data_IF_775960880790
#
_entry.id   IF_775960880790
#
_cell.length_a   1.000
_cell.length_b   1.000
_cell.length_c   1.000
_cell.angle_alpha   90.00
_cell.angle_beta   90.00
_cell.angle_gamma   90.00
#
_symmetry.space_group_name_H-M   'P 1'
#
loop_
_entity.id
_entity.type
_entity.pdbx_description
1 polymer ?
#
# COMPACT_ATOMS: atom_id res chain seq x y z
N UNK A 1 -13.23 -2.69 -20.82
CA UNK A 1 -12.10 -2.56 -21.03
C UNK A 1 -11.32 -3.37 -19.50
N UNK A 2 -10.24 -3.85 -19.78
CA UNK A 2 -9.91 -4.70 -19.11
C UNK A 2 -8.87 -3.58 -18.08
N UNK A 3 -8.60 -2.84 -17.41
CA UNK A 3 -7.92 -2.09 -16.33
C UNK A 3 -7.29 -3.00 -15.86
N UNK A 4 -5.92 -3.59 -16.00
CA UNK A 4 -5.02 -3.73 -15.28
C UNK A 4 -4.00 -2.79 -14.51
N UNK A 5 -4.50 -2.21 -13.44
CA UNK A 5 -3.66 -1.22 -13.02
C UNK A 5 -1.95 -2.02 -12.55
N UNK A 6 -1.11 -1.50 -14.24
CA UNK A 6 0.14 -1.99 -13.89
C UNK A 6 1.07 -1.18 -12.97
N UNK A 7 1.48 -2.16 -11.58
CA UNK A 7 2.05 -2.03 -10.51
C UNK A 7 3.38 -1.07 -11.04
N UNK A 8 3.78 -0.17 -10.73
CA UNK A 8 5.31 0.85 -10.78
C UNK A 8 5.82 -0.11 -10.67
N UNK A 9 7.01 -0.72 -11.19
CA UNK A 9 8.27 -1.41 -10.23
C UNK A 9 9.02 -0.80 -9.64
N UNK A 10 9.25 0.53 -9.76
CA UNK A 10 9.95 1.32 -8.53
C UNK A 10 9.35 1.33 -7.23
N UNK A 11 8.33 0.97 -7.11
CA UNK A 11 7.53 0.83 -5.16
C UNK A 11 8.14 -0.73 -4.91
N UNK A 12 8.46 -2.11 -5.79
CA UNK A 12 8.82 -2.73 -5.36
C UNK A 12 10.11 -2.51 -5.24
N UNK A 13 11.12 -1.63 -5.65
CA UNK A 13 12.60 -1.43 -5.55
C UNK A 13 12.47 -0.94 -3.93
N UNK A 14 12.01 -0.18 -3.98
CA UNK A 14 11.86 0.75 -2.88
C UNK A 14 11.24 -0.07 -1.07
N UNK A 15 10.31 -0.63 -1.58
CA UNK A 15 9.94 -1.28 -0.55
C UNK A 15 10.65 -2.52 0.00
N UNK A 16 11.53 -3.46 -1.06
CA UNK A 16 12.51 -3.94 -0.74
C UNK A 16 13.99 -3.40 -0.16
N UNK A 17 14.08 -2.22 -0.20
CA UNK A 17 15.41 -1.47 0.30
C UNK A 17 14.64 -0.82 1.48
N UNK A 18 13.61 -0.83 2.15
CA UNK A 18 13.50 -0.34 2.59
C UNK A 18 13.48 -1.35 3.96
N UNK A 19 12.87 -2.80 3.79
CA UNK A 19 13.02 -3.79 4.51
C UNK A 19 14.34 -4.67 4.67
N UNK A 20 15.46 -4.12 3.71
CA UNK A 20 16.91 -4.59 3.81
C UNK A 20 17.32 -3.48 4.99
N UNK A 21 17.21 -1.96 4.71
CA UNK A 21 17.74 -1.27 5.89
C UNK A 21 17.09 -1.55 7.21
N UNK A 22 16.01 -2.10 7.31
CA UNK A 22 14.79 -2.14 8.79
C UNK A 22 15.60 -3.42 9.47
N UNK A 23 15.91 -4.35 8.91
CA UNK A 23 16.21 -5.48 9.57
C UNK A 23 18.12 -5.39 9.89
N UNK A 24 18.89 -4.80 8.58
CA UNK A 24 19.86 -3.94 9.25
C UNK A 24 19.93 -2.95 10.96
N UNK A 25 18.46 -2.20 10.52
CA UNK A 25 19.04 -2.07 11.96
C UNK A 25 18.38 -2.31 12.87
N UNK A 26 17.69 -3.34 12.81
CA UNK A 26 17.69 -4.19 14.18
C UNK A 26 18.66 -4.79 14.47
N UNK A 27 19.63 -5.75 13.76
CA UNK A 27 20.92 -5.99 14.21
C UNK A 27 21.84 -5.37 14.40
N UNK A 28 21.94 -3.84 14.26
CA UNK A 28 22.64 -2.89 15.03
C UNK A 28 22.08 -2.26 16.46
N UNK A 29 21.12 -2.78 16.75
CA UNK A 29 20.48 -1.54 18.11
C UNK A 29 21.25 -2.29 19.32
N UNK A 30 22.25 -1.63 19.46
CA UNK A 30 23.01 -1.80 21.07
C UNK A 30 22.55 -1.59 22.25
N UNK A 31 21.10 -0.84 21.92
CA UNK A 31 20.41 -0.31 23.17
C UNK A 31 19.15 -0.21 22.85
N UNK A 32 18.19 -1.45 23.36
CA UNK A 32 17.02 -0.94 23.14
C UNK A 32 16.09 0.07 23.29
N UNK A 33 15.64 0.50 22.63
CA UNK A 33 14.54 1.93 22.49
C UNK A 33 13.56 0.80 21.83
N UNK A 34 12.47 -0.35 22.45
CA UNK A 34 11.36 -0.56 21.92
C UNK A 34 10.99 0.02 21.27
N UNK A 35 10.54 1.45 21.29
CA UNK A 35 10.10 2.46 20.60
C UNK A 35 10.35 2.67 19.13
N UNK A 36 11.56 2.69 19.12
CA UNK A 36 12.11 3.15 17.95
C UNK A 36 11.88 1.76 17.00
N UNK A 37 12.31 0.77 17.56
CA UNK A 37 11.20 -0.76 16.33
C UNK A 37 9.89 -0.85 16.35
N UNK A 38 9.22 -0.02 17.35
CA UNK A 38 7.51 0.31 17.09
C UNK A 38 6.98 0.85 16.05
N UNK A 39 8.31 1.90 16.08
CA UNK A 39 7.53 3.37 15.09
C UNK A 39 8.06 2.64 13.92
N UNK A 40 9.31 1.94 13.69
CA UNK A 40 10.07 1.52 11.79
C UNK A 40 8.80 0.65 11.75
N UNK A 41 8.31 -0.34 12.88
CA UNK A 41 7.22 -1.50 12.23
C UNK A 41 6.24 -0.58 11.84
N UNK A 42 5.47 0.14 12.65
CA UNK A 42 4.46 1.06 11.79
C UNK A 42 4.73 1.53 10.60
N UNK A 43 5.80 1.99 10.22
CA UNK A 43 6.29 2.16 8.98
C UNK A 43 6.60 1.68 7.87
N UNK A 44 6.97 -0.01 8.45
CA UNK A 44 6.62 -1.33 7.29
C UNK A 44 4.94 -1.55 7.29
N UNK A 45 4.30 -1.47 8.36
CA UNK A 45 2.46 -1.75 8.27
C UNK A 45 1.80 -0.88 7.13
N UNK A 46 2.44 0.68 7.42
CA UNK A 46 1.79 1.21 6.45
C UNK A 46 2.18 1.71 4.75
N UNK A 47 3.50 1.60 4.69
CA UNK A 47 4.22 0.91 3.44
C UNK A 47 3.43 -0.20 2.57
N UNK A 48 3.21 -1.16 3.08
CA UNK A 48 2.66 -2.49 2.62
C UNK A 48 1.26 -1.86 2.63
N UNK A 49 0.58 -1.61 3.86
CA UNK A 49 -0.86 -1.08 3.14
C UNK A 49 -0.71 -0.27 2.06
N UNK A 50 0.10 0.88 1.48
CA UNK A 50 -0.38 1.24 0.59
C UNK A 50 0.44 0.27 -0.61
N UNK A 51 1.08 -0.23 -0.60
CA UNK A 51 1.32 -1.32 -1.56
C UNK A 51 0.50 -2.37 -2.16
N UNK A 52 -0.60 -2.79 -1.09
CA UNK A 52 -1.70 -3.22 -1.34
C UNK A 52 -2.73 -3.17 -1.74
N UNK A 53 -2.57 -1.75 -1.42
CA UNK A 53 -3.80 -0.78 -1.89
C UNK A 53 -4.35 -0.47 -3.80
N UNK A 54 -5.32 -1.46 -4.18
CA UNK A 54 -5.65 -1.81 -5.61
C UNK A 54 -7.00 -1.52 -5.79
N UNK A 55 -7.54 -1.41 -7.21
CA UNK A 55 -8.76 -0.86 -7.28
C UNK A 55 -8.60 -1.83 -8.71
N UNK A 56 -10.28 -2.43 -8.76
CA UNK A 56 -10.63 -3.24 -9.19
C UNK A 56 -12.32 -2.87 -10.19
N UNK A 57 -11.77 -2.32 -11.55
CA UNK A 57 -13.20 -2.60 -12.49
C UNK A 57 -13.74 -3.88 -12.72
N UNK A 58 -15.16 -3.80 -12.21
CA UNK A 58 -16.20 -4.65 -12.21
C UNK A 58 -16.95 -4.51 -13.35
N UNK A 59 -17.83 -5.24 -14.01
CA UNK A 59 -18.95 -4.90 -14.79
C UNK A 59 -19.73 -3.57 -14.31
N UNK A 60 -20.49 -3.25 -13.34
CA UNK A 60 -21.05 -2.20 -12.35
C UNK A 60 -20.52 -1.88 -11.38
N UNK A 61 -19.36 -2.34 -11.06
CA UNK A 61 -18.71 -1.27 -9.71
C UNK A 61 -17.12 -1.23 -9.75
N UNK A 62 -16.60 0.02 -9.35
CA UNK A 62 -15.08 0.26 -8.76
C UNK A 62 -15.29 -0.19 -6.97
N UNK A 63 -14.25 -1.15 -7.24
CA UNK A 63 -13.86 -2.14 -5.75
C UNK A 63 -12.23 -1.78 -5.27
N UNK A 64 -12.45 -0.14 -4.45
CA UNK A 64 -11.22 0.29 -4.17
C UNK A 64 -11.07 -0.57 -2.86
N UNK A 65 -9.47 -1.50 -2.62
CA UNK A 65 -8.92 -2.09 -1.64
C UNK A 65 -7.80 -0.73 -1.31
N UNK A 66 -8.45 0.24 -0.58
CA UNK A 66 -7.26 0.92 0.23
C UNK A 66 -6.67 -0.01 1.81
N UNK A 67 -5.87 -0.20 1.73
CA UNK A 67 -4.69 -1.12 2.90
C UNK A 67 -5.12 -2.47 2.44
N UNK A 68 -5.33 -3.15 3.89
CA UNK A 68 -5.53 -4.48 4.17
C UNK A 68 -6.82 -4.39 4.78
N UNK A 69 -7.67 -3.35 5.42
CA UNK A 69 -8.59 -3.31 6.07
C UNK A 69 -9.94 -2.58 4.98
N UNK A 70 -9.46 -1.28 4.71
CA UNK A 70 -10.72 -0.62 4.13
C UNK A 70 -11.20 -1.50 2.47
N UNK A 71 -12.11 -2.03 2.39
CA UNK A 71 -12.80 -1.96 0.68
C UNK A 71 -13.66 -1.36 0.60
N UNK A 72 -13.62 -0.41 0.10
CA UNK A 72 -15.33 0.41 -0.58
C UNK A 72 -15.53 -0.17 -2.12
N UNK A 73 -16.76 -0.18 -2.22
CA UNK A 73 -17.53 -0.89 -3.00
C UNK A 73 -18.13 0.38 -3.75
N UNK A 74 -17.99 1.27 -4.69
CA UNK A 74 -18.55 2.49 -5.67
C UNK A 74 -19.22 1.63 -6.84
N UNK A 75 -20.72 2.01 -6.86
CA UNK A 75 -21.44 1.81 -7.81
C UNK A 75 -21.29 2.60 -9.05
N UNK A 76 -21.08 2.09 -10.61
CA UNK A 76 -20.82 3.23 -11.56
C UNK A 76 -22.34 3.86 -11.59
N UNK A 77 -23.32 3.41 -11.37
CA UNK A 77 -24.88 4.53 -11.02
C UNK A 77 -24.17 5.61 -10.10
N UNK A 78 -23.84 5.47 -8.91
CA UNK A 78 -23.41 6.70 -8.12
C UNK A 78 -22.28 7.83 -8.72
N UNK A 79 -21.54 7.40 -9.68
CA UNK A 79 -20.26 8.35 -10.36
C UNK A 79 -20.77 9.15 -11.29
N UNK A 80 -21.43 10.35 -10.69
CA UNK A 80 -21.48 11.26 -11.47
C UNK A 80 -20.32 12.41 -11.98
N UNK A 81 -19.38 11.83 -11.89
CA UNK A 81 -18.19 12.81 -12.93
C UNK A 81 -16.74 11.83 -12.65
N UNK A 82 -16.04 12.03 -13.77
CA UNK A 82 -14.73 11.25 -13.98
C UNK A 82 -13.74 12.03 -14.94
N UNK A 83 -13.14 12.63 -13.93
CA UNK A 83 -11.64 13.47 -14.64
C UNK A 83 -10.37 12.83 -14.25
N UNK A 84 -10.08 13.25 -15.91
CA UNK A 84 -8.53 12.48 -16.43
C UNK A 84 -7.70 13.48 -16.10
N UNK A 85 -6.63 12.89 -15.01
CA UNK A 85 -5.46 13.66 -15.34
C UNK A 85 -4.10 13.01 -15.73
#
# INVERSE_FOLDING_TARGET
MKFKAKKNPFHVIFITLFIIIFFVSLFFQNENSIFFTLMMLLNIVNLSSFYFSHYNITESSLVVKNGFILRTEISFEDIRHITYS
#
